data_IF_990585263702
#
_entry.id   IF_990585263702
#
_cell.length_a   1.000
_cell.length_b   1.000
_cell.length_c   1.000
_cell.angle_alpha   90.00
_cell.angle_beta   90.00
_cell.angle_gamma   90.00
#
_symmetry.space_group_name_H-M   'P 1'
#
loop_
_entity.id
_entity.type
_entity.pdbx_description
1 polymer ?
#
# COMPACT_ATOMS: atom_id res chain seq x y z
N UNK A 1 -1.20 28.81 -6.86
CA UNK A 1 -0.20 29.15 -7.60
C UNK A 1 0.63 30.31 -7.94
N UNK A 2 0.03 31.36 -9.11
CA UNK A 2 0.20 31.80 -9.91
C UNK A 2 0.94 33.57 -9.05
N UNK A 3 -0.58 32.99 -8.03
CA UNK A 3 -1.09 34.52 -7.42
C UNK A 3 -0.09 34.68 -6.14
N UNK A 4 0.29 33.18 -5.48
CA UNK A 4 1.21 32.94 -4.36
C UNK A 4 2.85 33.47 -5.02
N UNK A 5 2.93 33.29 -6.38
CA UNK A 5 4.26 33.57 -6.81
C UNK A 5 4.29 34.85 -6.77
N UNK A 6 3.56 36.03 -7.21
CA UNK A 6 3.29 37.28 -7.42
C UNK A 6 3.66 38.20 -5.80
N UNK A 7 2.63 37.47 -5.31
CA UNK A 7 2.72 37.88 -3.83
C UNK A 7 4.14 37.84 -3.12
N UNK A 8 5.18 36.64 -3.78
CA UNK A 8 6.11 36.42 -2.87
C UNK A 8 7.47 37.24 -3.69
N UNK A 9 7.17 37.87 -4.92
CA UNK A 9 7.99 38.10 -6.14
C UNK A 9 9.23 39.12 -5.89
N UNK A 10 8.52 39.94 -4.38
CA UNK A 10 9.95 40.73 -3.97
C UNK A 10 10.99 39.86 -2.81
N UNK A 11 10.46 38.81 -2.51
CA UNK A 11 11.48 37.77 -1.59
C UNK A 11 12.25 36.72 -2.86
N UNK A 12 11.71 36.57 -3.77
CA UNK A 12 12.27 35.84 -5.58
C UNK A 12 13.41 37.01 -6.15
N UNK A 13 13.16 38.14 -5.76
CA UNK A 13 13.92 39.38 -6.59
C UNK A 13 15.45 39.45 -5.74
N UNK A 14 15.20 39.80 -4.11
CA UNK A 14 16.02 40.12 -2.97
C UNK A 14 16.83 38.36 -2.72
N UNK A 15 16.74 37.18 -3.77
CA UNK A 15 17.36 35.95 -3.35
C UNK A 15 18.56 36.10 -3.76
N UNK A 16 19.70 35.51 -3.37
CA UNK A 16 20.63 35.54 -3.27
C UNK A 16 21.36 34.62 -4.64
N UNK A 17 21.99 35.01 -5.30
CA UNK A 17 22.23 33.88 -6.64
C UNK A 17 22.87 32.89 -6.75
N UNK A 18 23.27 32.20 -5.45
CA UNK A 18 23.48 31.16 -5.03
C UNK A 18 22.26 29.81 -4.99
N UNK A 19 20.71 30.60 -5.34
CA UNK A 19 19.68 30.02 -4.48
C UNK A 19 19.11 29.90 -5.93
N UNK A 20 18.13 28.69 -6.04
CA UNK A 20 17.35 28.75 -7.09
C UNK A 20 15.84 28.44 -6.46
N UNK A 21 15.75 28.20 -5.34
CA UNK A 21 14.25 28.63 -4.80
C UNK A 21 13.90 28.98 -2.99
N UNK A 22 13.79 29.43 -2.78
CA UNK A 22 13.39 29.65 -1.13
C UNK A 22 12.46 28.16 -0.67
N UNK A 23 13.18 27.01 -0.84
CA UNK A 23 12.73 25.72 -0.03
C UNK A 23 12.37 26.52 1.43
N UNK A 24 11.40 26.81 1.88
CA UNK A 24 10.65 26.45 3.10
C UNK A 24 10.20 25.46 3.91
N UNK A 25 11.17 24.78 5.03
CA UNK A 25 11.18 23.16 5.74
C UNK A 25 11.95 22.95 6.13
N UNK A 26 11.95 22.67 7.18
CA UNK A 26 13.05 22.20 8.12
C UNK A 26 13.19 20.41 7.23
N UNK A 27 14.34 20.05 6.93
CA UNK A 27 14.56 18.61 6.70
C UNK A 27 13.88 17.88 7.56
N UNK A 28 13.39 17.06 6.56
CA UNK A 28 12.37 15.37 7.40
C UNK A 28 13.20 14.76 7.83
N UNK A 29 14.85 14.51 7.40
CA UNK A 29 16.05 14.06 8.31
C UNK A 29 17.27 14.62 8.24
N UNK A 30 17.20 15.74 9.29
CA UNK A 30 18.44 16.94 9.43
C UNK A 30 19.61 16.50 9.73
N UNK A 31 19.57 15.54 10.22
CA UNK A 31 20.36 15.12 10.84
C UNK A 31 21.23 13.96 9.54
N UNK A 32 20.55 12.95 8.96
CA UNK A 32 21.09 12.71 7.74
C UNK A 32 21.73 13.73 6.57
N UNK A 33 20.82 14.88 6.52
CA UNK A 33 21.70 15.70 5.39
C UNK A 33 22.61 16.22 5.47
N UNK A 34 22.40 16.41 7.00
CA UNK A 34 24.02 17.30 7.77
C UNK A 34 24.82 16.38 7.24
N UNK A 35 25.00 14.90 7.52
CA UNK A 35 26.26 13.83 7.32
C UNK A 35 26.53 13.73 5.90
N UNK A 36 25.10 13.67 4.76
CA UNK A 36 25.92 13.89 3.66
C UNK A 36 26.34 14.91 2.79
N UNK A 37 26.38 16.41 3.56
CA UNK A 37 26.85 17.78 3.14
C UNK A 37 28.31 17.54 3.84
N UNK A 38 28.75 17.39 5.04
CA UNK A 38 29.73 17.24 5.87
C UNK A 38 30.41 15.97 4.54
N UNK A 39 29.81 14.83 4.43
CA UNK A 39 31.24 13.94 3.21
C UNK A 39 31.03 14.55 1.88
N UNK A 40 30.56 15.26 1.31
CA UNK A 40 30.34 16.30 0.10
C UNK A 40 31.25 16.95 0.41
N UNK A 41 31.47 17.75 1.68
CA UNK A 41 32.84 18.83 1.79
C UNK A 41 34.20 18.21 1.64
N UNK A 42 33.82 17.35 2.54
CA UNK A 42 35.04 15.88 2.52
C UNK A 42 35.72 15.81 1.14
N UNK A 43 35.10 15.20 0.62
CA UNK A 43 35.48 14.24 -0.66
C UNK A 43 35.57 15.15 -1.98
N UNK A 44 34.99 16.76 -1.46
CA UNK A 44 35.35 18.11 -2.41
C UNK A 44 36.88 18.68 -1.97
N UNK A 45 37.26 18.32 -1.18
CA UNK A 45 38.79 18.93 -0.17
C UNK A 45 39.64 18.42 -1.20
N UNK A 46 39.36 16.91 -1.19
CA UNK A 46 40.28 15.89 -1.42
C UNK A 46 40.09 15.88 -3.11
N UNK A 47 39.43 16.66 -3.86
CA UNK A 47 39.79 16.88 -5.25
C UNK A 47 38.67 15.77 -5.89
N UNK A 48 37.75 15.01 -5.16
CA UNK A 48 36.93 14.00 -6.23
C UNK A 48 35.54 14.58 -6.48
N UNK A 49 35.18 14.49 -7.28
CA UNK A 49 33.98 14.16 -7.13
C UNK A 49 32.97 13.68 -7.13
N UNK A 50 31.67 14.41 -6.61
CA UNK A 50 30.86 13.42 -6.02
C UNK A 50 29.39 13.39 -6.50
N UNK A 51 29.24 12.08 -7.02
CA UNK A 51 28.18 11.67 -7.56
C UNK A 51 26.77 11.77 -6.58
N UNK A 52 25.96 11.52 -7.48
CA UNK A 52 25.10 11.33 -6.71
C UNK A 52 24.68 9.61 -6.45
N UNK A 53 25.56 8.69 -7.10
CA UNK A 53 25.75 7.47 -6.39
C UNK A 53 26.69 7.27 -5.47
N UNK A 54 27.64 7.84 -6.00
CA UNK A 54 28.30 7.92 -4.65
C UNK A 54 28.05 8.42 -2.98
N UNK A 55 27.01 9.06 -2.73
CA UNK A 55 26.55 9.71 -1.43
C UNK A 55 25.74 8.14 -1.13
N UNK A 56 25.00 8.00 -2.43
CA UNK A 56 23.86 7.22 -1.88
C UNK A 56 24.86 5.55 -1.34
N UNK A 57 25.33 5.13 -2.01
CA UNK A 57 26.40 4.12 -1.34
C UNK A 57 26.85 4.39 -0.18
N UNK A 58 27.16 5.82 -0.10
CA UNK A 58 28.09 5.99 1.58
C UNK A 58 27.43 6.32 2.36
N UNK A 59 25.99 6.55 2.06
CA UNK A 59 25.24 6.61 3.20
C UNK A 59 25.10 5.50 4.11
N UNK A 60 25.64 5.79 5.76
CA UNK A 60 25.70 4.87 6.63
C UNK A 60 24.90 4.27 7.35
N UNK A 61 24.47 2.85 7.66
CA UNK A 61 23.43 2.32 8.49
C UNK A 61 23.43 3.35 9.62
N UNK A 62 21.97 3.67 10.52
CA UNK A 62 22.00 4.82 11.58
C UNK A 62 22.43 3.08 12.84
N UNK A 63 22.74 3.89 13.91
CA UNK A 63 22.98 3.16 14.88
C UNK A 63 21.25 2.56 15.21
N UNK A 64 22.13 1.55 16.41
CA UNK A 64 21.51 0.39 16.50
C UNK A 64 20.00 1.24 17.69
N UNK A 65 20.55 2.39 18.19
CA UNK A 65 19.70 2.84 19.45
C UNK A 65 18.47 3.55 18.45
N UNK A 66 18.79 4.02 17.40
CA UNK A 66 18.34 5.19 16.56
C UNK A 66 16.90 4.67 15.85
N UNK A 67 17.23 3.16 15.13
CA UNK A 67 16.56 2.13 14.79
C UNK A 67 15.26 1.80 15.81
N UNK A 68 15.85 1.61 16.56
CA UNK A 68 15.08 0.79 18.19
C UNK A 68 13.76 1.79 18.25
N UNK A 69 14.33 3.43 18.49
CA UNK A 69 13.51 4.34 18.68
C UNK A 69 12.59 4.43 17.85
N UNK A 70 13.09 4.53 16.51
CA UNK A 70 12.12 4.72 15.14
C UNK A 70 11.23 3.65 15.28
N UNK A 71 11.16 2.49 15.78
CA UNK A 71 10.29 1.27 15.58
C UNK A 71 9.37 1.50 16.37
N UNK A 72 9.91 1.82 17.93
CA UNK A 72 8.81 2.34 18.66
C UNK A 72 8.18 3.36 18.69
N UNK A 73 8.82 4.08 18.02
CA UNK A 73 8.02 5.64 17.97
C UNK A 73 7.04 5.07 16.56
N UNK A 74 7.19 4.73 15.80
CA UNK A 74 6.32 4.01 14.76
C UNK A 74 4.96 3.54 15.05
N UNK A 75 5.38 2.17 15.80
CA UNK A 75 4.57 1.32 16.41
C UNK A 75 3.84 1.80 17.42
N UNK A 76 3.83 3.23 17.95
CA UNK A 76 3.11 3.84 19.20
C UNK A 76 2.21 4.99 18.29
N UNK A 77 2.55 4.97 16.85
CA UNK A 77 1.54 5.57 16.26
C UNK A 77 0.77 4.81 15.62
N UNK A 78 0.36 3.59 15.37
CA UNK A 78 -0.42 2.92 14.91
C UNK A 78 -1.47 3.07 16.19
N UNK A 79 -2.97 3.15 15.80
CA UNK A 79 -3.90 2.85 16.45
C UNK A 79 -4.09 1.64 16.64
N UNK A 80 -4.19 1.18 18.52
CA UNK A 80 -4.43 0.04 18.68
C UNK A 80 -6.05 -1.01 18.12
N UNK A 81 -6.76 -0.11 17.68
CA UNK A 81 -8.34 -0.67 17.17
C UNK A 81 -8.02 -1.11 15.39
N UNK A 82 -6.88 -0.35 14.59
CA UNK A 82 -6.30 -1.04 13.55
C UNK A 82 -6.03 -2.29 13.76
N UNK A 83 -5.05 -2.82 15.39
CA UNK A 83 -4.42 -3.71 15.70
C UNK A 83 -5.19 -4.81 15.48
N UNK A 84 -6.19 -4.19 16.48
CA UNK A 84 -7.46 -5.60 16.98
C UNK A 84 -7.98 -6.15 15.88
N UNK A 85 -8.44 -5.30 14.63
CA UNK A 85 -9.07 -5.15 13.40
C UNK A 85 -8.09 -6.31 12.39
N UNK A 86 -7.22 -5.94 12.83
CA UNK A 86 -6.02 -6.58 11.63
C UNK A 86 -5.78 -8.17 12.02
N UNK A 87 -5.44 -8.12 13.67
CA UNK A 87 -5.91 -9.41 14.12
C UNK A 87 -7.00 -10.39 14.05
N UNK A 88 -7.92 -9.93 13.89
CA UNK A 88 -9.27 -10.12 13.69
C UNK A 88 -9.66 -10.80 12.41
N UNK A 89 -8.95 -9.90 11.20
CA UNK A 89 -8.95 -9.92 10.08
C UNK A 89 -8.32 -11.53 9.23
N UNK A 90 -7.08 -11.07 10.24
CA UNK A 90 -6.09 -12.76 10.09
C UNK A 90 -6.75 -13.81 10.69
N UNK A 91 -7.99 -14.07 11.32
CA UNK A 91 -8.42 -15.09 12.18
C UNK A 91 -7.10 -15.57 13.10
N UNK A 92 -6.48 -14.59 13.78
CA UNK A 92 -5.42 -15.46 14.32
C UNK A 92 -6.31 -15.25 16.28
N UNK A 93 -6.88 -13.84 16.26
CA UNK A 93 -7.81 -13.65 17.22
C UNK A 93 -9.15 -13.70 17.10
N UNK A 94 -9.78 -14.80 16.35
CA UNK A 94 -11.21 -14.91 16.43
C UNK A 94 -11.76 -15.68 17.38
N UNK A 95 -12.85 -15.63 17.93
CA UNK A 95 -13.44 -16.31 18.96
C UNK A 95 -14.15 -17.64 18.07
N UNK A 96 -14.04 -18.71 18.82
CA UNK A 96 -14.01 -20.25 18.72
C UNK A 96 -15.59 -20.41 17.92
N UNK A 97 -16.14 -19.29 17.98
CA UNK A 97 -17.86 -19.31 17.84
C UNK A 97 -18.11 -19.12 16.73
N UNK A 98 -17.31 -18.49 16.15
CA UNK A 98 -17.72 -18.65 14.31
C UNK A 98 -18.17 -17.15 14.20
N UNK A 99 -18.79 -16.51 15.18
CA UNK A 99 -19.72 -14.95 15.24
C UNK A 99 -19.13 -13.39 14.84
N UNK A 100 -17.57 -13.75 14.74
CA UNK A 100 -16.91 -13.10 14.12
C UNK A 100 -16.42 -12.60 12.78
N UNK A 101 -16.73 -13.60 12.01
CA UNK A 101 -16.12 -13.92 10.42
C UNK A 101 -16.61 -12.93 10.23
N UNK A 102 -17.85 -12.69 10.22
CA UNK A 102 -18.83 -11.70 9.26
C UNK A 102 -17.93 -10.43 8.62
N UNK A 103 -16.95 -10.29 9.59
CA UNK A 103 -15.97 -8.77 9.21
C UNK A 103 -15.30 -8.93 7.90
N UNK A 104 -14.90 -10.07 7.34
CA UNK A 104 -13.70 -10.12 6.74
C UNK A 104 -13.97 -10.09 5.44
N UNK A 105 -14.99 -9.49 4.66
CA UNK A 105 -15.57 -9.01 3.14
C UNK A 105 -15.86 -7.63 3.01
N UNK A 106 -15.84 -6.83 4.16
CA UNK A 106 -16.82 -5.69 4.40
C UNK A 106 -15.60 -4.85 4.17
N UNK A 107 -15.20 -4.46 3.41
CA UNK A 107 -14.01 -3.48 2.97
C UNK A 107 -14.51 -1.98 3.44
N UNK A 108 -14.46 -1.57 4.88
CA UNK A 108 -14.70 -0.22 5.16
C UNK A 108 -14.58 1.12 4.45
N UNK A 109 -13.89 1.11 2.92
CA UNK A 109 -13.60 2.02 2.65
C UNK A 109 -14.62 2.57 1.42
N UNK A 110 -15.96 2.54 1.66
CA UNK A 110 -16.67 2.93 0.72
C UNK A 110 -17.55 4.19 1.67
N UNK A 111 -17.41 5.39 1.81
CA UNK A 111 -17.24 6.50 2.21
C UNK A 111 -18.58 6.95 1.04
N UNK A 112 -19.70 7.22 1.92
CA UNK A 112 -21.12 7.80 1.57
C UNK A 112 -20.89 8.87 0.53
N UNK A 113 -21.05 8.34 -0.73
CA UNK A 113 -21.57 9.08 -2.21
C UNK A 113 -23.03 8.50 -2.46
N UNK A 114 -24.31 9.14 -2.02
CA UNK A 114 -26.12 9.34 -2.21
C UNK A 114 -26.17 8.69 -3.70
N UNK A 115 -26.42 7.46 -3.58
CA UNK A 115 -27.84 6.87 -4.21
C UNK A 115 -27.66 6.88 -6.04
N UNK A 116 -28.31 5.47 -6.07
CA UNK A 116 -28.92 5.10 -7.59
C UNK A 116 -28.10 4.11 -8.21
N UNK A 117 -28.09 2.93 -8.37
CA UNK A 117 -28.85 2.24 -9.62
C UNK A 117 -28.34 0.70 -8.80
N UNK A 118 -29.75 -0.39 -9.52
CA UNK A 118 -29.48 -1.43 -9.32
C UNK A 118 -28.78 -2.18 -9.95
N UNK A 119 -27.65 -2.76 -9.63
CA UNK A 119 -26.73 -3.69 -10.48
C UNK A 119 -26.98 -4.81 -10.44
N UNK A 120 -28.15 -5.20 -11.02
CA UNK A 120 -28.39 -7.38 -11.45
C UNK A 120 -27.60 -7.42 -12.53
N UNK A 121 -26.30 -7.88 -12.25
CA UNK A 121 -25.43 -8.14 -13.46
C UNK A 121 -26.54 -9.62 -13.73
N UNK A 122 -26.74 -8.82 -15.14
CA UNK A 122 -27.42 -10.16 -15.95
C UNK A 122 -25.84 -11.08 -16.30
N UNK A 123 -26.15 -11.80 -16.08
CA UNK A 123 -25.35 -13.71 -16.30
C UNK A 123 -25.88 -14.03 -17.80
N UNK A 124 -25.69 -13.89 -19.34
CA UNK A 124 -26.11 -14.68 -20.07
C UNK A 124 -26.30 -15.45 -20.27
N UNK A 125 -25.71 -16.42 -19.19
CA UNK A 125 -25.75 -18.30 -19.60
C UNK A 125 -26.74 -18.34 -19.04
N UNK A 126 -27.68 -18.13 -17.96
CA UNK A 126 -28.63 -18.03 -17.25
C UNK A 126 -29.75 -18.60 -18.03
N UNK A 127 -30.01 -17.88 -18.98
CA UNK A 127 -31.01 -18.44 -19.88
C UNK A 127 -31.23 -19.60 -20.76
N UNK A 128 -29.75 -20.17 -20.81
CA UNK A 128 -29.47 -21.65 -21.26
C UNK A 128 -29.51 -23.14 -20.33
N UNK A 129 -29.39 -22.37 -19.77
CA UNK A 129 -30.66 -23.62 -18.51
C UNK A 129 -31.79 -24.11 -18.58
N UNK A 130 -32.57 -22.69 -19.08
CA UNK A 130 -33.87 -23.54 -19.02
C UNK A 130 -34.58 -23.91 -20.02
N UNK A 131 -34.16 -23.40 -21.33
CA UNK A 131 -34.11 -24.29 -22.41
C UNK A 131 -33.44 -25.73 -22.36
N UNK A 132 -33.21 -26.35 -21.82
CA UNK A 132 -32.60 -27.91 -22.17
C UNK A 132 -33.66 -28.62 -21.64
N UNK A 133 -34.72 -29.27 -21.99
CA UNK A 133 -35.59 -30.09 -21.46
C UNK A 133 -34.96 -31.35 -20.47
N UNK A 134 -35.78 -31.60 -19.47
CA UNK A 134 -35.43 -32.52 -18.50
C UNK A 134 -35.05 -33.51 -18.90
N UNK A 135 -35.94 -34.30 -20.44
CA UNK A 135 -34.99 -35.69 -20.93
C UNK A 135 -34.11 -35.80 -21.98
N UNK A 136 -33.45 -34.28 -21.67
CA UNK A 136 -32.06 -34.70 -22.54
C UNK A 136 -30.87 -34.21 -21.20
N UNK A 137 -30.93 -33.95 -19.87
CA UNK A 137 -30.59 -33.58 -18.89
C UNK A 137 -30.44 -34.99 -18.04
N UNK A 138 -31.53 -35.92 -18.19
CA UNK A 138 -31.92 -37.53 -17.67
C UNK A 138 -30.90 -38.19 -18.44
N UNK A 139 -30.61 -38.26 -19.78
CA UNK A 139 -30.16 -39.37 -20.99
C UNK A 139 -28.80 -38.63 -20.55
N UNK A 140 -28.11 -37.39 -20.41
CA UNK A 140 -26.88 -36.86 -20.50
C UNK A 140 -26.62 -37.72 -18.94
N UNK A 141 -26.49 -37.76 -17.67
CA UNK A 141 -26.59 -38.01 -16.80
C UNK A 141 -26.79 -39.56 -16.66
N UNK A 142 -26.99 -40.52 -17.74
CA UNK A 142 -27.54 -41.86 -17.31
C UNK A 142 -26.55 -42.52 -18.38
N UNK A 143 -25.43 -41.90 -19.07
CA UNK A 143 -25.10 -42.32 -20.08
C UNK A 143 -23.44 -42.86 -19.78
N UNK A 144 -23.21 -42.44 -18.87
CA UNK A 144 -21.70 -42.83 -17.73
C UNK A 144 -21.67 -43.97 -16.73
N UNK A 145 -22.33 -45.17 -17.18
CA UNK A 145 -22.03 -46.46 -16.66
C UNK A 145 -21.30 -47.39 -17.65
N UNK A 146 -19.91 -46.82 -17.25
CA UNK A 146 -19.22 -47.60 -17.44
C UNK A 146 -18.06 -48.11 -16.39
N UNK A 147 -18.98 -49.08 -15.30
CA UNK A 147 -18.19 -49.51 -14.63
C UNK A 147 -16.84 -50.30 -14.80
N UNK A 148 -15.98 -49.41 -14.91
CA UNK A 148 -14.71 -49.92 -14.82
C UNK A 148 -14.33 -50.42 -13.70
N UNK A 149 -15.01 -51.52 -13.09
CA UNK A 149 -14.45 -52.26 -11.89
C UNK A 149 -12.94 -52.15 -11.44
N UNK A 150 -12.61 -51.31 -10.56
CA UNK A 150 -11.07 -51.25 -9.73
C UNK A 150 -10.58 -51.81 -8.71
N UNK A 151 -10.15 -52.93 -9.15
CA UNK A 151 -10.01 -53.80 -8.92
C UNK A 151 -8.25 -53.29 -8.26
N UNK A 152 -8.53 -53.32 -7.13
CA UNK A 152 -7.58 -52.65 -6.42
C UNK A 152 -6.16 -53.90 -5.90
N UNK A 153 -5.16 -53.47 -6.34
CA UNK A 153 -3.87 -54.29 -5.82
C UNK A 153 -2.84 -53.08 -6.34
#
# INVERSE_FOLDING_TARGET
MVQDWRSKEHLLRSMPRNKCAMRRGTAHWPILEKHAVDMVHEQRQNGYIVSRNMIRGNMRAPELDVLCDFVIKAWNDINVETVIKSFKKCGISNSMDGMEDDMLWEDEDETEAEATSSDLEFDPYDEAAINVSQDVLEELMMSDVDDVDFEGF
#
